data_IF_219918428955
#
_entry.id   IF_219918428955
#
_cell.length_a   1.000
_cell.length_b   1.000
_cell.length_c   1.000
_cell.angle_alpha   90.00
_cell.angle_beta   90.00
_cell.angle_gamma   90.00
#
_symmetry.space_group_name_H-M   'P 1'
#
loop_
_entity.id
_entity.type
_entity.pdbx_description
1 polymer ?
#
# COMPACT_ATOMS: atom_id res chain seq x y z
N UNK A 1 26.90 27.65 10.53
CA UNK A 1 28.25 27.67 10.04
C UNK A 1 29.24 27.76 11.31
N UNK A 2 29.07 29.39 11.60
CA UNK A 2 29.91 30.13 12.44
C UNK A 2 30.14 29.64 14.04
N UNK A 3 29.49 29.58 14.76
CA UNK A 3 29.42 28.82 15.84
C UNK A 3 30.29 27.49 15.91
N UNK A 4 29.55 26.99 14.88
CA UNK A 4 30.98 25.63 14.79
C UNK A 4 32.39 25.63 15.21
N UNK A 5 32.79 26.48 14.77
CA UNK A 5 34.68 26.79 14.87
C UNK A 5 34.73 27.78 16.04
N UNK A 6 33.31 27.95 17.12
CA UNK A 6 33.91 28.61 18.23
C UNK A 6 33.89 27.58 19.24
N UNK A 7 32.67 26.61 18.81
CA UNK A 7 32.47 25.82 20.22
C UNK A 7 33.15 24.34 19.72
N UNK A 8 33.42 24.44 18.69
CA UNK A 8 33.59 22.69 18.00
C UNK A 8 32.56 21.84 17.42
N UNK A 9 31.52 22.06 17.51
CA UNK A 9 30.44 21.36 18.03
C UNK A 9 30.30 21.02 16.46
N UNK A 10 29.89 19.60 15.50
CA UNK A 10 29.69 19.41 14.82
C UNK A 10 28.02 19.48 14.39
N UNK A 11 27.90 20.35 13.50
CA UNK A 11 26.27 20.20 13.28
C UNK A 11 25.84 20.07 11.37
N UNK A 12 24.31 19.16 11.66
CA UNK A 12 24.03 18.90 10.15
C UNK A 12 22.86 19.81 9.92
N UNK A 13 22.58 20.41 8.98
CA UNK A 13 21.42 20.96 8.56
C UNK A 13 20.88 20.19 7.19
N UNK A 14 19.85 19.79 6.80
CA UNK A 14 19.13 19.06 5.77
C UNK A 14 18.36 19.88 5.28
N UNK A 15 17.87 21.12 5.71
CA UNK A 15 16.64 22.39 5.07
C UNK A 15 16.96 23.89 5.32
N UNK A 16 18.24 24.23 4.96
CA UNK A 16 18.58 25.38 4.34
C UNK A 16 18.90 25.46 2.49
N UNK A 17 18.51 26.39 2.15
CA UNK A 17 18.40 26.98 1.14
C UNK A 17 19.53 28.27 0.47
N UNK A 18 20.44 27.70 -0.40
CA UNK A 18 21.12 28.92 -0.99
C UNK A 18 20.91 29.65 -2.29
N UNK A 19 21.81 30.70 -2.41
CA UNK A 19 21.19 31.53 -3.95
C UNK A 19 22.17 31.53 -4.59
N UNK A 20 22.54 31.43 -5.58
CA UNK A 20 23.19 31.54 -6.98
C UNK A 20 23.29 32.79 -7.21
N UNK A 21 24.33 33.28 -7.87
CA UNK A 21 24.17 34.95 -8.30
C UNK A 21 23.44 35.34 -9.08
N UNK A 22 22.97 34.35 -10.14
CA UNK A 22 21.60 34.49 -11.03
C UNK A 22 20.57 34.88 -9.99
N UNK A 23 20.49 34.75 -8.61
CA UNK A 23 18.94 35.03 -8.02
C UNK A 23 18.35 33.79 -7.72
N UNK A 24 18.52 32.61 -8.63
CA UNK A 24 17.93 31.53 -8.29
C UNK A 24 18.23 30.70 -7.01
N UNK A 25 17.15 30.13 -6.47
CA UNK A 25 17.57 29.33 -5.17
C UNK A 25 17.89 27.49 -5.08
N UNK A 26 18.66 26.85 -4.69
CA UNK A 26 18.98 25.78 -4.46
C UNK A 26 18.73 24.95 -2.95
N UNK A 27 17.60 24.33 -2.84
CA UNK A 27 18.03 22.78 -1.72
C UNK A 27 19.62 22.50 -1.46
N UNK A 28 19.98 22.98 -0.28
CA UNK A 28 21.59 22.41 0.27
C UNK A 28 20.98 21.81 1.84
N UNK A 29 21.59 20.55 1.74
CA UNK A 29 22.09 19.67 2.97
C UNK A 29 23.80 20.24 3.25
N UNK A 30 23.92 20.86 4.74
CA UNK A 30 25.61 20.69 4.94
C UNK A 30 25.46 20.39 6.27
N UNK A 31 26.84 19.61 6.36
CA UNK A 31 27.45 19.47 7.41
C UNK A 31 28.74 20.32 7.66
N UNK A 32 29.22 20.62 9.35
CA UNK A 32 30.35 21.63 9.67
C UNK A 32 30.66 20.61 10.62
N UNK A 33 32.06 20.60 10.66
CA UNK A 33 33.10 19.78 11.87
C UNK A 33 33.83 20.49 11.92
N UNK A 34 34.37 21.15 13.22
CA UNK A 34 35.52 21.38 13.60
C UNK A 34 37.05 20.68 13.24
N UNK A 35 37.89 21.82 13.28
CA UNK A 35 39.32 21.53 12.87
C UNK A 35 40.52 21.77 14.09
N UNK A 36 41.14 20.83 14.62
CA UNK A 36 41.75 21.26 15.70
C UNK A 36 43.70 20.86 15.08
N UNK A 37 44.17 21.77 15.41
CA UNK A 37 45.64 21.88 15.87
C UNK A 37 46.25 22.18 17.36
N UNK A 38 46.85 20.80 17.62
CA UNK A 38 47.47 20.79 18.97
C UNK A 38 46.34 20.88 19.79
N UNK A 39 45.27 20.34 20.22
CA UNK A 39 44.11 20.59 20.73
C UNK A 39 43.20 21.62 20.88
N UNK A 40 43.79 22.54 19.92
CA UNK A 40 42.95 23.68 19.77
C UNK A 40 42.31 23.97 18.23
N UNK A 41 40.96 24.59 18.80
CA UNK A 41 40.42 24.82 17.12
C UNK A 41 40.69 25.92 16.52
N UNK A 42 41.16 25.62 15.41
CA UNK A 42 41.85 26.58 14.56
C UNK A 42 40.72 27.31 13.41
N UNK A 43 39.46 25.80 13.10
CA UNK A 43 38.62 26.42 12.05
C UNK A 43 37.41 25.86 12.41
N UNK A 44 36.51 25.28 10.95
CA UNK A 44 35.47 24.62 10.70
C UNK A 44 35.58 24.22 9.28
N UNK A 45 35.37 23.27 8.90
CA UNK A 45 35.03 23.10 7.41
C UNK A 45 33.80 22.60 7.25
N UNK A 46 32.50 23.24 6.25
CA UNK A 46 31.61 23.13 5.96
C UNK A 46 31.98 22.11 4.86
N UNK A 47 31.27 20.94 4.46
CA UNK A 47 30.62 20.11 3.38
C UNK A 47 29.03 20.54 3.02
N UNK A 48 28.92 20.89 2.13
CA UNK A 48 27.97 21.28 1.37
C UNK A 48 27.53 20.33 0.17
N UNK A 49 26.31 19.68 0.02
CA UNK A 49 25.61 19.03 -0.84
C UNK A 49 24.28 19.32 -1.75
N UNK A 50 24.17 19.72 -2.55
CA UNK A 50 22.73 20.15 -3.48
C UNK A 50 22.11 19.06 -3.93
N UNK A 51 20.60 19.15 -3.00
CA UNK A 51 20.10 18.01 -2.50
C UNK A 51 18.55 18.26 -3.43
N UNK A 52 18.70 18.98 -4.32
CA UNK A 52 18.02 19.35 -5.25
C UNK A 52 17.12 18.13 -6.22
N UNK A 53 18.16 17.78 -7.01
CA UNK A 53 17.76 16.51 -7.42
C UNK A 53 17.12 15.35 -6.68
N UNK A 54 17.83 14.91 -5.91
CA UNK A 54 17.11 13.71 -4.91
C UNK A 54 15.28 14.13 -4.22
N UNK A 55 15.64 15.31 -3.75
CA UNK A 55 14.08 15.86 -3.62
C UNK A 55 13.21 15.74 -4.84
N UNK A 56 13.55 15.85 -5.86
CA UNK A 56 12.53 15.99 -7.07
C UNK A 56 12.57 14.74 -7.57
N UNK A 57 13.35 13.76 -7.32
CA UNK A 57 12.74 12.11 -7.64
C UNK A 57 12.07 11.48 -6.43
N UNK A 58 12.43 12.24 -5.17
CA UNK A 58 11.37 11.64 -3.98
C UNK A 58 10.00 12.29 -4.25
N UNK A 59 9.88 13.28 -4.37
CA UNK A 59 8.34 14.00 -5.25
C UNK A 59 7.78 13.58 -5.82
N UNK A 60 8.67 13.02 -6.80
CA UNK A 60 7.87 12.43 -8.20
C UNK A 60 7.55 10.56 -7.66
N UNK A 61 8.58 10.15 -7.20
CA UNK A 61 7.90 8.81 -6.82
C UNK A 61 6.83 9.10 -5.90
N UNK A 62 6.63 9.56 -4.47
CA UNK A 62 5.73 10.22 -4.12
C UNK A 62 4.23 10.33 -4.91
N UNK A 63 4.65 11.26 -5.88
CA UNK A 63 3.19 11.51 -6.90
C UNK A 63 2.96 10.53 -7.71
N UNK A 64 3.60 9.61 -8.17
CA UNK A 64 3.69 8.29 -8.47
C UNK A 64 2.54 7.25 -8.08
N UNK A 65 3.55 6.98 -6.14
CA UNK A 65 2.59 6.25 -5.59
C UNK A 65 1.34 6.55 -4.91
N UNK A 66 0.90 7.62 -5.22
CA UNK A 66 -0.44 8.67 -4.67
C UNK A 66 -1.42 8.29 -5.86
N UNK A 67 -0.94 8.51 -7.08
CA UNK A 67 -1.87 8.57 -8.24
C UNK A 67 -1.86 6.70 -8.24
N UNK A 68 -1.06 5.88 -8.13
CA UNK A 68 -1.71 4.19 -7.91
C UNK A 68 -2.04 3.50 -6.80
N UNK A 69 -2.42 4.60 -6.01
CA UNK A 69 -3.05 4.40 -4.29
C UNK A 69 -4.67 4.45 -4.66
N UNK A 70 -4.73 5.83 -5.31
CA UNK A 70 -5.98 6.66 -5.49
C UNK A 70 -7.04 5.57 -6.70
N UNK A 71 -5.70 5.17 -7.93
CA UNK A 71 -6.22 4.03 -9.20
C UNK A 71 -6.52 2.53 -8.67
N UNK A 72 -5.77 2.53 -7.31
CA UNK A 72 -6.41 1.28 -6.75
C UNK A 72 -7.65 0.92 -5.80
N UNK A 73 -7.67 2.04 -5.38
CA UNK A 73 -9.14 1.60 -4.43
C UNK A 73 -10.26 2.38 -5.25
N UNK A 74 -10.08 3.13 -6.71
CA UNK A 74 -10.95 3.40 -7.53
C UNK A 74 -11.31 2.02 -8.14
N UNK A 75 -10.28 1.28 -8.29
CA UNK A 75 -10.57 -0.21 -9.04
C UNK A 75 -11.22 -0.99 -8.20
N UNK A 76 -10.70 -1.10 -7.16
CA UNK A 76 -11.38 -1.89 -5.90
C UNK A 76 -13.04 -1.50 -5.81
N UNK A 77 -13.04 -0.38 -5.54
CA UNK A 77 -14.66 0.11 -5.50
C UNK A 77 -15.44 -0.27 -6.56
N UNK A 78 -15.21 -0.14 -8.05
CA UNK A 78 -16.02 -0.74 -8.93
C UNK A 78 -15.97 -2.14 -9.10
N UNK A 79 -14.84 -3.06 -8.56
CA UNK A 79 -15.08 -4.39 -8.65
C UNK A 79 -16.05 -4.77 -7.69
N UNK A 80 -16.07 -4.42 -6.42
CA UNK A 80 -16.74 -4.65 -5.14
C UNK A 80 -18.27 -3.97 -5.68
N UNK A 81 -18.67 -3.33 -6.07
CA UNK A 81 -20.01 -3.07 -6.81
C UNK A 81 -20.40 -3.67 -8.30
N UNK A 82 -19.64 -4.30 -8.82
CA UNK A 82 -19.94 -5.01 -9.76
C UNK A 82 -20.23 -6.62 -9.11
N UNK A 83 -19.54 -7.12 -8.33
CA UNK A 83 -19.39 -8.26 -7.22
C UNK A 83 -21.16 -8.30 -6.70
N UNK A 84 -21.25 -7.01 -6.24
CA UNK A 84 -22.65 -6.53 -5.45
C UNK A 84 -23.94 -7.00 -6.45
N UNK A 85 -23.47 -6.58 -7.54
CA UNK A 85 -24.40 -6.32 -9.00
C UNK A 85 -25.13 -8.04 -9.24
N UNK A 86 -23.51 -8.07 -9.36
CA UNK A 86 -23.73 -10.24 -9.56
C UNK A 86 -24.52 -10.97 -8.74
N UNK A 87 -23.90 -10.79 -7.49
CA UNK A 87 -24.94 -11.26 -6.64
C UNK A 87 -26.62 -10.74 -6.01
N UNK A 88 -26.93 -9.55 -6.37
CA UNK A 88 -27.87 -9.17 -6.35
C UNK A 88 -29.02 -9.94 -7.90
N UNK A 89 -28.67 -9.81 -8.75
CA UNK A 89 -29.35 -10.43 -10.09
C UNK A 89 -29.49 -12.31 -9.57
N UNK A 90 -28.21 -13.42 -9.25
CA UNK A 90 -28.46 -14.48 -8.96
C UNK A 90 -29.12 -14.43 -7.68
N UNK A 91 -29.64 -13.70 -6.76
CA UNK A 91 -30.66 -13.51 -5.68
C UNK A 91 -32.11 -13.43 -6.20
N UNK A 92 -32.17 -12.70 -7.15
CA UNK A 92 -33.59 -12.40 -7.23
C UNK A 92 -33.67 -13.41 -9.12
N UNK A 93 -32.99 -13.48 -9.67
CA UNK A 93 -33.08 -14.92 -10.75
C UNK A 93 -33.02 -15.41 -10.25
N UNK A 94 -34.23 -16.27 -9.45
CA UNK A 94 -33.91 -17.34 -8.00
C UNK A 94 -33.48 -18.54 -9.41
N UNK A 95 -32.25 -18.82 -9.14
CA UNK A 95 -31.75 -20.59 -9.61
C UNK A 95 -32.32 -21.52 -8.71
N UNK A 96 -33.22 -21.33 -7.93
CA UNK A 96 -34.26 -22.37 -7.21
C UNK A 96 -34.45 -22.75 -7.96
N UNK A 97 -34.39 -23.44 -8.99
CA UNK A 97 -34.67 -24.91 -9.76
C UNK A 97 -34.19 -25.92 -8.88
N UNK A 98 -35.87 -26.27 -8.17
CA UNK A 98 -35.48 -27.46 -7.70
C UNK A 98 -35.83 -28.68 -9.23
N UNK A 99 -35.60 -28.61 -10.05
CA UNK A 99 -35.32 -29.23 -11.65
C UNK A 99 -34.53 -29.86 -11.26
N UNK A 100 -34.78 -31.43 -11.44
CA UNK A 100 -34.14 -32.83 -10.85
C UNK A 100 -32.58 -32.77 -11.94
N UNK A 101 -32.89 -31.96 -13.05
CA UNK A 101 -31.76 -31.83 -14.20
C UNK A 101 -30.09 -30.81 -13.74
N UNK A 102 -30.91 -29.71 -12.67
CA UNK A 102 -30.16 -28.74 -12.55
C UNK A 102 -29.12 -29.54 -11.14
N UNK A 103 -30.06 -29.91 -10.02
CA UNK A 103 -29.36 -30.96 -9.09
C UNK A 103 -28.38 -32.17 -9.46
N UNK A 104 -28.64 -32.58 -10.28
CA UNK A 104 -27.42 -33.43 -10.93
C UNK A 104 -26.90 -32.78 -12.02
N UNK A 105 -27.03 -31.57 -12.67
CA UNK A 105 -25.50 -31.32 -12.92
C UNK A 105 -24.85 -30.73 -11.75
N UNK A 106 -25.09 -30.23 -10.72
CA UNK A 106 -24.24 -29.37 -9.74
C UNK A 106 -23.53 -30.35 -8.98
N UNK A 107 -24.19 -31.82 -8.89
CA UNK A 107 -23.49 -32.97 -8.59
C UNK A 107 -22.43 -33.50 -9.62
N UNK A 108 -22.89 -33.16 -10.41
CA UNK A 108 -21.53 -33.57 -11.58
C UNK A 108 -20.12 -32.86 -11.63
N UNK A 109 -20.89 -31.48 -11.04
CA UNK A 109 -19.32 -30.02 -11.17
C UNK A 109 -18.84 -31.04 -10.11
N UNK A 110 -19.53 -30.86 -8.71
CA UNK A 110 -19.09 -31.19 -7.30
C UNK A 110 -18.22 -32.63 -7.03
N UNK A 111 -18.42 -33.27 -7.85
CA UNK A 111 -17.83 -34.45 -8.47
C UNK A 111 -16.41 -34.42 -9.39
N UNK A 112 -16.34 -33.62 -9.74
CA UNK A 112 -14.93 -32.95 -10.53
C UNK A 112 -14.77 -32.31 -10.21
N UNK A 113 -14.77 -31.77 -9.64
CA UNK A 113 -13.80 -30.94 -8.22
C UNK A 113 -13.29 -31.22 -7.28
N UNK A 114 -13.99 -33.00 -6.83
CA UNK A 114 -13.00 -33.47 -6.18
C UNK A 114 -12.26 -34.91 -6.68
N UNK A 115 -12.17 -34.47 -7.95
CA UNK A 115 -11.38 -35.94 -8.84
C UNK A 115 -10.19 -34.80 -9.45
N UNK A 116 -10.17 -33.53 -9.06
CA UNK A 116 -9.05 -32.88 -9.49
C UNK A 116 -8.15 -32.37 -8.30
N UNK A 117 -8.14 -32.69 -7.05
CA UNK A 117 -7.25 -32.32 -5.33
C UNK A 117 -6.81 -33.34 -5.00
N UNK A 118 -5.60 -34.01 -5.78
CA UNK A 118 -4.37 -34.93 -5.18
C UNK A 118 -3.32 -34.20 -4.93
N UNK A 119 -3.02 -32.73 -3.96
CA UNK A 119 -1.60 -32.40 -3.80
C UNK A 119 -1.66 -32.22 -2.32
N UNK A 120 -1.06 -32.93 -1.84
CA UNK A 120 -1.13 -32.68 -0.27
C UNK A 120 -0.15 -31.42 0.09
N UNK A 121 -0.95 -29.94 0.22
CA UNK A 121 -0.15 -29.19 0.68
C UNK A 121 -0.71 -28.31 1.94
N UNK A 122 -0.07 -28.28 3.27
CA UNK A 122 -0.91 -28.17 4.44
C UNK A 122 -1.96 -26.73 4.68
N UNK A 123 -2.55 -27.45 5.77
CA UNK A 123 -3.48 -26.58 6.49
C UNK A 123 -3.93 -25.34 5.69
N UNK A 124 -4.74 -25.58 5.41
CA UNK A 124 -5.98 -24.06 5.35
C UNK A 124 -7.25 -24.27 5.90
N UNK A 125 -7.12 -23.72 7.07
CA UNK A 125 -8.70 -24.05 7.69
C UNK A 125 -10.22 -23.11 6.74
N UNK A 126 -10.37 -24.31 6.30
CA UNK A 126 -11.77 -24.17 5.78
C UNK A 126 -12.76 -23.94 7.11
N UNK A 127 -13.29 -22.85 6.99
CA UNK A 127 -14.42 -22.33 8.00
C UNK A 127 -15.91 -23.38 7.79
N UNK A 128 -15.53 -23.89 8.24
CA UNK A 128 -17.27 -24.75 8.26
C UNK A 128 -18.14 -24.41 9.34
N UNK A 129 -19.03 -23.39 8.91
CA UNK A 129 -20.13 -23.63 9.71
C UNK A 129 -20.63 -22.36 8.95
N UNK A 130 -21.73 -22.36 8.08
CA UNK A 130 -22.93 -21.33 7.77
C UNK A 130 -24.04 -22.15 8.38
N UNK A 131 -24.80 -22.23 9.02
CA UNK A 131 -25.77 -23.16 9.97
C UNK A 131 -26.67 -22.30 9.33
N UNK A 132 -27.53 -22.89 8.22
CA UNK A 132 -28.74 -22.15 7.30
C UNK A 132 -29.72 -22.38 8.67
N UNK A 133 -30.51 -21.30 9.51
CA UNK A 133 -31.74 -21.76 10.47
C UNK A 133 -32.87 -20.89 8.87
N UNK A 134 -33.28 -22.16 8.57
CA UNK A 134 -34.54 -22.33 8.24
C UNK A 134 -36.01 -22.44 9.11
N UNK A 135 -36.79 -21.29 9.32
CA UNK A 135 -37.78 -20.84 9.57
C UNK A 135 -38.81 -21.76 9.19
N UNK A 136 -39.64 -22.32 10.04
CA UNK A 136 -40.97 -23.15 9.56
C UNK A 136 -42.33 -21.74 9.80
N UNK A 137 -42.64 -21.62 8.64
CA UNK A 137 -44.00 -21.27 8.50
C UNK A 137 -44.83 -22.40 7.61
N UNK A 138 -45.77 -23.40 8.36
CA UNK A 138 -46.87 -23.36 8.00
C UNK A 138 -47.43 -24.60 8.36
N UNK A 139 -48.70 -24.87 9.26
CA UNK A 139 -49.69 -25.03 8.66
C UNK A 139 -50.76 -24.35 8.99
N UNK A 140 -52.34 -24.43 8.60
CA UNK A 140 -53.33 -23.75 8.96
C UNK A 140 -54.09 -24.88 9.49
N UNK A 141 -54.71 -25.08 10.84
CA UNK A 141 -55.84 -25.05 11.55
C UNK A 141 -56.40 -24.70 12.64
#
# INVERSE_FOLDING_TARGET
>A
MFNTALDGISRQVSSEVFWRKDGSNFPVEYTTRAVYKNNHIIGAVAVFRDVSQQQQIELALRSALENVQSLTEQLQAENTDLQNELAQEWSSAGLVGRSPIITKMLSQVELVASYGEKRPLGEVFLIKSCKVHYGEKNTLK
#
